data_IF_539799385278
#
_entry.id   IF_539799385278
#
_cell.length_a   1.000
_cell.length_b   1.000
_cell.length_c   1.000
_cell.angle_alpha   90.00
_cell.angle_beta   90.00
_cell.angle_gamma   90.00
#
_symmetry.space_group_name_H-M   'P 1'
#
loop_
_entity.id
_entity.type
_entity.pdbx_description
1 polymer ?
#
# COMPACT_ATOMS: atom_id res chain seq x y z
N UNK A 1 -22.58 56.30 21.74
CA UNK A 1 -22.90 54.84 22.55
C UNK A 1 -21.61 53.87 21.80
N UNK A 2 -21.07 53.27 23.02
CA UNK A 2 -20.12 52.55 22.45
C UNK A 2 -20.37 51.39 21.73
N UNK A 3 -19.31 51.15 20.77
CA UNK A 3 -19.18 50.24 19.67
C UNK A 3 -18.05 48.97 20.43
N UNK A 4 -18.29 48.21 21.37
CA UNK A 4 -17.14 47.04 21.83
C UNK A 4 -16.97 46.37 20.57
N UNK A 5 -15.82 46.21 20.11
CA UNK A 5 -15.17 45.41 19.11
C UNK A 5 -14.40 43.98 19.82
N UNK A 6 -15.15 42.51 19.82
CA UNK A 6 -14.39 41.62 20.26
C UNK A 6 -13.36 40.38 19.02
N UNK A 7 -12.78 40.95 19.45
CA UNK A 7 -11.63 40.50 18.06
C UNK A 7 -11.85 38.95 18.74
N UNK A 8 -12.08 37.97 17.82
CA UNK A 8 -11.65 35.98 17.98
C UNK A 8 -10.72 36.29 16.51
N UNK A 9 -9.51 35.48 17.11
CA UNK A 9 -9.03 35.17 16.42
C UNK A 9 -9.54 34.17 15.45
N UNK A 10 -9.40 34.48 13.89
CA UNK A 10 -9.58 33.96 12.80
C UNK A 10 -8.72 32.81 12.50
N UNK A 11 -8.98 31.69 12.53
CA UNK A 11 -8.65 30.48 11.56
C UNK A 11 -8.89 30.83 10.80
N UNK A 12 -8.02 31.03 9.29
CA UNK A 12 -8.29 31.42 7.91
C UNK A 12 -9.04 29.28 7.68
N UNK A 13 -10.03 29.75 7.31
CA UNK A 13 -10.70 28.44 6.49
C UNK A 13 -10.38 28.52 5.25
N UNK A 14 -9.80 28.29 4.27
CA UNK A 14 -9.35 28.47 3.18
C UNK A 14 -10.83 27.61 2.02
N UNK A 15 -11.77 28.37 2.04
CA UNK A 15 -12.69 27.67 1.38
C UNK A 15 -12.42 27.37 0.27
N UNK A 16 -12.46 26.36 0.16
CA UNK A 16 -12.48 25.05 -0.57
C UNK A 16 -13.97 25.24 -1.29
N UNK A 17 -13.60 25.74 -3.18
CA UNK A 17 -15.09 25.04 -3.65
C UNK A 17 -15.51 24.10 -3.78
N UNK A 18 -16.72 24.16 -3.24
CA UNK A 18 -17.44 22.83 -3.52
C UNK A 18 -17.22 22.65 -4.66
N UNK A 19 -16.65 21.64 -4.94
CA UNK A 19 -16.48 20.77 -6.47
C UNK A 19 -17.94 20.14 -6.40
N UNK A 20 -18.62 19.79 -8.11
CA UNK A 20 -20.17 19.16 -7.94
C UNK A 20 -19.70 17.94 -6.97
N UNK A 21 -21.27 17.87 -6.65
CA UNK A 21 -22.11 16.37 -6.38
C UNK A 21 -21.33 15.06 -7.15
N UNK A 22 -20.00 15.16 -7.19
CA UNK A 22 -19.35 14.34 -8.10
C UNK A 22 -18.50 12.77 -7.68
N UNK A 23 -17.91 12.25 -7.87
CA UNK A 23 -17.29 10.82 -7.58
C UNK A 23 -15.89 11.13 -7.07
N UNK A 24 -15.35 11.15 -5.47
CA UNK A 24 -14.63 11.67 -5.34
C UNK A 24 -13.09 10.78 -5.80
N UNK A 25 -12.10 11.08 -5.71
CA UNK A 25 -11.49 10.48 -5.90
C UNK A 25 -10.12 10.64 -4.59
N UNK A 26 -9.86 9.92 -3.76
CA UNK A 26 -9.50 9.38 -2.78
C UNK A 26 -8.10 8.91 -2.73
N UNK A 27 -6.88 9.20 -1.81
CA UNK A 27 -5.71 8.90 -2.07
C UNK A 27 -5.70 8.10 -0.73
N UNK A 28 -5.26 6.69 -0.46
CA UNK A 28 -5.39 6.05 0.71
C UNK A 28 -3.91 5.45 1.14
N UNK A 29 -2.85 6.23 1.93
CA UNK A 29 -1.83 5.67 2.46
C UNK A 29 -1.57 5.24 3.89
N UNK A 30 -1.47 3.84 4.29
CA UNK A 30 -1.03 2.97 5.09
C UNK A 30 0.45 3.35 5.62
N UNK A 31 0.88 3.88 6.43
CA UNK A 31 2.33 4.04 6.94
C UNK A 31 2.87 4.02 8.01
N UNK A 32 3.60 3.49 8.71
CA UNK A 32 4.41 3.02 9.80
C UNK A 32 5.77 3.40 9.99
N UNK A 33 6.59 4.52 11.18
CA UNK A 33 7.91 4.79 11.33
C UNK A 33 8.68 5.23 10.26
N UNK A 34 7.80 5.90 9.22
CA UNK A 34 8.74 6.85 8.23
C UNK A 34 8.16 7.84 7.99
N UNK A 35 8.62 9.00 8.84
CA UNK A 35 7.47 10.18 8.90
C UNK A 35 8.28 11.34 7.83
N UNK A 36 9.67 11.03 7.80
CA UNK A 36 10.25 11.64 6.33
C UNK A 36 9.58 11.91 5.17
N UNK A 37 10.08 9.89 4.58
CA UNK A 37 9.48 9.21 3.38
C UNK A 37 7.94 9.65 3.02
N UNK A 38 6.99 9.58 3.98
CA UNK A 38 5.71 9.91 3.83
C UNK A 38 5.28 11.11 3.44
N UNK A 39 5.61 12.07 3.95
CA UNK A 39 5.66 13.47 3.99
C UNK A 39 6.27 13.77 2.27
N UNK A 40 7.48 13.32 1.91
CA UNK A 40 7.79 13.63 0.52
C UNK A 40 6.96 13.19 -0.36
N UNK A 41 6.25 12.18 -0.13
CA UNK A 41 5.50 10.76 -1.26
C UNK A 41 3.68 11.77 -1.17
N UNK A 42 3.47 12.43 0.22
CA UNK A 42 2.09 13.51 -0.13
C UNK A 42 2.40 15.00 -0.74
N UNK A 43 3.52 15.14 -0.22
CA UNK A 43 3.88 16.75 -1.07
C UNK A 43 4.06 16.62 -2.54
N UNK A 44 4.86 15.36 -2.88
CA UNK A 44 5.12 15.14 -4.52
C UNK A 44 3.37 14.76 -4.89
N UNK A 45 2.34 14.62 -4.65
CA UNK A 45 0.73 14.74 -5.36
C UNK A 45 0.27 15.92 -5.67
N UNK A 46 1.10 16.37 -4.96
CA UNK A 46 1.31 18.52 -5.54
C UNK A 46 0.98 18.37 -6.96
N UNK A 47 2.41 17.57 -7.30
CA UNK A 47 2.47 17.66 -9.26
C UNK A 47 1.59 16.53 -9.76
N UNK A 48 0.44 16.31 -9.14
CA UNK A 48 -0.31 15.85 -10.58
C UNK A 48 -1.65 16.68 -11.20
N UNK A 49 -1.77 16.15 -12.53
CA UNK A 49 -2.63 17.38 -13.03
C UNK A 49 -4.08 17.22 -12.96
N UNK A 50 -4.30 16.15 -12.25
CA UNK A 50 -5.83 15.82 -11.42
C UNK A 50 -5.37 15.80 -10.12
N UNK A 51 -5.59 16.97 -8.91
CA UNK A 51 -4.94 16.47 -7.88
C UNK A 51 -6.32 15.65 -6.79
N UNK A 52 -5.74 14.91 -5.80
CA UNK A 52 -6.93 14.02 -4.86
C UNK A 52 -8.10 15.08 -4.77
N UNK A 53 -9.23 14.47 -4.11
CA UNK A 53 -9.96 15.09 -3.45
C UNK A 53 -9.56 15.49 -2.19
N UNK A 54 -9.16 14.07 -1.68
CA UNK A 54 -8.99 13.73 -0.34
C UNK A 54 -7.73 12.67 -0.19
N UNK A 55 -6.79 12.73 0.94
CA UNK A 55 -5.50 12.10 1.19
C UNK A 55 -5.77 11.97 2.64
N UNK A 56 -5.93 10.36 2.54
CA UNK A 56 -6.75 9.65 4.30
C UNK A 56 -5.14 9.20 3.90
N UNK A 57 -4.51 9.19 5.12
CA UNK A 57 -3.36 9.04 5.89
C UNK A 57 -3.62 8.07 7.24
N UNK A 58 -3.17 6.74 6.73
CA UNK A 58 -3.53 5.80 8.12
C UNK A 58 -2.40 5.67 8.61
N UNK A 59 -2.15 5.78 9.98
CA UNK A 59 -1.32 5.95 10.84
C UNK A 59 -1.15 4.76 12.19
N UNK A 60 -0.10 4.31 12.72
CA UNK A 60 -0.56 3.46 14.10
C UNK A 60 0.28 4.52 15.24
N UNK A 61 1.09 5.73 14.66
CA UNK A 61 0.89 6.95 16.02
C UNK A 61 1.23 8.03 15.39
N UNK A 62 1.01 9.33 16.02
CA UNK A 62 0.31 10.57 15.30
C UNK A 62 1.97 11.15 14.72
N UNK A 63 2.73 10.68 15.32
CA UNK A 63 4.16 10.70 14.77
C UNK A 63 4.72 10.87 13.50
N UNK A 64 4.20 9.63 12.72
CA UNK A 64 4.23 8.46 11.94
C UNK A 64 3.92 9.90 10.59
N UNK A 65 2.70 10.64 11.15
CA UNK A 65 1.68 11.28 9.94
C UNK A 65 3.73 12.33 9.00
N UNK A 66 4.80 12.41 9.57
CA UNK A 66 5.06 13.52 9.69
C UNK A 66 5.03 14.76 8.96
N UNK A 67 3.59 15.55 10.36
CA UNK A 67 2.82 16.48 10.14
C UNK A 67 2.20 16.96 8.92
N UNK A 68 2.41 16.10 7.63
CA UNK A 68 1.69 16.69 6.75
C UNK A 68 0.22 17.13 6.91
N UNK A 69 -0.69 17.25 7.93
CA UNK A 69 -1.77 17.62 8.10
C UNK A 69 -1.83 19.17 8.52
N UNK A 70 -0.34 19.42 9.17
CA UNK A 70 -0.36 21.27 8.92
C UNK A 70 0.19 21.84 8.11
N UNK A 71 0.74 21.14 6.67
CA UNK A 71 1.03 22.05 5.63
C UNK A 71 -0.34 22.61 4.61
N UNK A 72 0.34 23.61 4.01
CA UNK A 72 -0.49 24.38 2.79
C UNK A 72 -0.27 23.22 1.77
N UNK A 73 -1.36 22.36 1.55
CA UNK A 73 -1.46 21.38 0.32
C UNK A 73 -2.60 22.21 -0.40
N UNK A 74 -2.57 21.89 -1.79
CA UNK A 74 -3.69 22.24 -2.42
C UNK A 74 -4.81 21.38 -2.87
N UNK A 75 -4.58 20.34 -1.67
CA UNK A 75 -5.64 19.21 -1.29
C UNK A 75 -5.80 18.74 0.21
N UNK A 76 -7.01 18.38 0.71
CA UNK A 76 -7.01 17.95 1.87
C UNK A 76 -6.61 16.65 2.26
N UNK A 77 -5.86 16.50 3.59
CA UNK A 77 -5.38 15.77 4.01
C UNK A 77 -6.10 14.94 5.35
N UNK A 78 -5.93 14.40 5.62
CA UNK A 78 -6.53 13.80 7.13
C UNK A 78 -5.74 12.29 7.70
N UNK A 79 -5.27 12.57 8.66
CA UNK A 79 -5.02 11.68 9.47
C UNK A 79 -5.96 10.45 10.41
N UNK A 80 -5.64 9.40 9.85
CA UNK A 80 -6.60 8.37 10.92
C UNK A 80 -5.61 7.21 11.45
N UNK A 81 -5.94 7.23 13.21
CA UNK A 81 -5.41 6.15 13.47
C UNK A 81 -5.72 5.10 13.46
N UNK A 82 -4.99 4.19 13.70
CA UNK A 82 -4.93 2.58 13.08
C UNK A 82 -4.23 1.55 14.02
N UNK A 83 -4.62 0.64 14.85
CA UNK A 83 -3.64 -0.06 15.44
C UNK A 83 -2.50 -0.65 14.41
N UNK A 84 -1.20 -0.69 14.35
CA UNK A 84 -0.17 -1.32 13.37
C UNK A 84 -0.97 -2.69 12.95
N UNK A 85 -0.69 -2.69 11.54
CA UNK A 85 -0.84 -3.50 10.45
C UNK A 85 -1.07 -3.12 9.30
N UNK A 86 -0.50 -3.48 8.17
CA UNK A 86 -1.10 -3.19 6.83
C UNK A 86 -2.30 -3.30 6.53
N UNK A 87 -3.10 -4.70 6.70
CA UNK A 87 -4.09 -4.69 7.04
C UNK A 87 -5.35 -4.19 7.24
N UNK A 88 -5.00 -3.49 8.85
CA UNK A 88 -5.74 -2.61 9.58
C UNK A 88 -5.75 -1.42 9.70
N UNK A 89 -4.79 -0.26 8.80
CA UNK A 89 -4.51 0.77 8.25
C UNK A 89 -5.09 0.87 6.83
N UNK A 90 -5.52 -0.24 6.22
CA UNK A 90 -5.92 0.00 5.04
C UNK A 90 -7.79 -0.27 5.19
N UNK A 91 -7.96 -1.24 6.08
CA UNK A 91 -9.15 -1.35 6.79
C UNK A 91 -9.53 -0.22 7.28
N UNK A 92 -9.18 0.78 7.63
CA UNK A 92 -9.00 2.08 8.44
C UNK A 92 -10.12 2.99 7.34
N UNK A 93 -9.10 3.35 6.41
CA UNK A 93 -8.95 3.40 5.34
C UNK A 93 -10.51 3.43 4.55
N UNK A 94 -10.84 2.51 4.37
CA UNK A 94 -11.94 1.89 4.12
C UNK A 94 -13.11 2.41 4.41
N UNK A 95 -13.12 2.70 5.75
CA UNK A 95 -14.41 2.83 6.58
C UNK A 95 -14.98 4.44 6.57
N UNK A 96 -13.73 5.07 5.89
CA UNK A 96 -14.18 7.02 5.42
C UNK A 96 -14.48 6.83 4.15
N UNK A 97 -14.98 5.44 3.27
CA UNK A 97 -15.40 5.73 1.74
C UNK A 97 -16.58 5.94 1.53
N UNK A 98 -17.13 7.09 0.88
CA UNK A 98 -18.64 7.13 0.35
C UNK A 98 -18.49 5.59 -0.83
N UNK A 99 -19.74 5.09 -1.37
CA UNK A 99 -19.95 4.23 -2.27
C UNK A 99 -19.38 4.78 -3.33
N UNK A 100 -20.30 6.07 -4.01
CA UNK A 100 -19.08 6.55 -5.58
C UNK A 100 -17.50 6.87 -5.56
N UNK A 101 -17.06 6.69 -4.23
CA UNK A 101 -15.92 6.88 -4.79
C UNK A 101 -14.52 6.13 -5.70
N UNK A 102 -13.82 6.38 -5.59
CA UNK A 102 -12.20 5.91 -6.14
C UNK A 102 -11.71 5.78 -5.18
N UNK A 103 -10.98 5.11 -4.65
CA UNK A 103 -9.97 5.05 -3.76
C UNK A 103 -8.76 4.40 -4.61
N UNK A 104 -7.69 5.31 -4.51
CA UNK A 104 -6.43 4.46 -4.75
C UNK A 104 -5.54 4.73 -3.59
N UNK A 105 -5.33 3.14 -3.58
CA UNK A 105 -4.16 2.86 -2.78
C UNK A 105 -2.60 3.18 -3.10
N UNK A 106 -2.06 3.79 -2.47
CA UNK A 106 -0.76 4.17 -2.23
C UNK A 106 0.29 4.08 -1.14
N UNK A 107 1.70 3.10 -1.50
CA UNK A 107 2.59 2.98 -0.30
C UNK A 107 3.30 4.35 -0.26
N UNK A 108 3.83 4.49 0.73
CA UNK A 108 4.03 5.93 1.18
C UNK A 108 5.66 6.68 0.35
N UNK A 109 5.99 5.42 -0.53
CA UNK A 109 7.26 5.19 -0.95
C UNK A 109 6.90 5.03 -2.60
N UNK A 110 5.80 5.23 -3.03
CA UNK A 110 5.72 5.04 -4.51
C UNK A 110 5.41 6.45 -5.01
N UNK A 111 6.27 6.71 -6.06
CA UNK A 111 6.72 8.27 -6.51
C UNK A 111 5.15 8.25 -8.23
N UNK A 112 3.98 8.86 -8.55
CA UNK A 112 3.51 8.42 -9.48
C UNK A 112 3.98 9.26 -10.50
N UNK A 113 3.52 9.35 -11.99
CA UNK A 113 3.46 10.31 -12.95
C UNK A 113 2.77 11.11 -12.84
N UNK A 114 2.87 12.33 -13.44
CA UNK A 114 2.16 13.54 -13.18
C UNK A 114 0.53 13.58 -13.49
N UNK A 115 0.24 12.78 -14.74
CA UNK A 115 -0.87 12.37 -15.25
C UNK A 115 -1.75 11.14 -14.64
N UNK A 116 -0.82 10.53 -13.53
CA UNK A 116 -1.22 8.97 -12.99
C UNK A 116 -3.14 9.10 -12.66
N UNK A 117 -3.46 10.04 -11.22
CA UNK A 117 -4.58 10.22 -10.81
C UNK A 117 -5.32 10.77 -11.89
N UNK A 118 -4.91 11.51 -13.04
CA UNK A 118 -6.32 11.71 -14.19
C UNK A 118 -6.45 10.11 -14.64
N UNK A 119 -5.42 9.68 -15.31
CA UNK A 119 -5.70 8.25 -15.99
C UNK A 119 -6.44 7.35 -14.96
N UNK A 120 -6.89 7.43 -13.54
CA UNK A 120 -7.31 7.00 -12.75
C UNK A 120 -8.64 7.11 -13.02
N UNK A 121 -8.68 8.31 -13.06
CA UNK A 121 -10.13 9.42 -13.25
C UNK A 121 -10.74 8.44 -14.53
N UNK A 122 -10.00 9.00 -15.47
CA UNK A 122 -10.14 8.83 -17.37
C UNK A 122 -10.81 7.22 -17.33
N UNK A 123 -10.19 5.99 -16.45
CA UNK A 123 -10.20 4.69 -16.51
C UNK A 123 -11.82 4.25 -15.98
N UNK A 124 -11.90 4.71 -14.71
CA UNK A 124 -13.17 4.48 -14.18
C UNK A 124 -14.41 5.19 -14.55
N UNK A 125 -14.24 6.40 -15.56
CA UNK A 125 -15.49 6.67 -15.99
C UNK A 125 -15.78 5.99 -17.34
N UNK A 126 -14.61 5.45 -18.32
CA UNK A 126 -14.63 5.21 -19.46
C UNK A 126 -15.20 3.50 -19.56
N UNK A 127 -14.99 2.89 -18.56
CA UNK A 127 -14.92 1.82 -17.94
C UNK A 127 -15.68 1.07 -16.47
N UNK A 128 -17.02 1.54 -16.63
CA UNK A 128 -17.60 1.14 -15.75
C UNK A 128 -17.52 -0.45 -15.28
N UNK A 129 -17.27 -1.46 -15.73
CA UNK A 129 -17.11 -2.75 -15.29
C UNK A 129 -15.84 -3.03 -14.67
N UNK A 130 -14.56 -1.82 -14.93
CA UNK A 130 -13.63 -1.96 -13.96
C UNK A 130 -13.70 -1.87 -12.29
N UNK A 131 -13.27 -2.79 -11.64
CA UNK A 131 -13.65 -2.64 -10.40
C UNK A 131 -12.22 -2.50 -9.50
N UNK A 132 -11.24 -2.80 -10.31
CA UNK A 132 -9.54 -2.83 -9.93
C UNK A 132 -9.13 -2.83 -11.19
N UNK A 133 -7.94 -1.20 -10.75
CA UNK A 133 -7.07 -1.01 -11.78
C UNK A 133 -5.83 -0.55 -10.63
N UNK A 134 -4.28 -1.73 -11.41
CA UNK A 134 -3.05 -1.29 -10.79
C UNK A 134 -2.07 -0.64 -12.00
N UNK A 135 -1.38 -0.32 -11.38
CA UNK A 135 -0.64 0.69 -12.69
C UNK A 135 0.85 0.43 -12.96
N UNK A 136 1.54 0.29 -13.77
CA UNK A 136 2.51 0.03 -14.35
C UNK A 136 3.50 0.64 -13.11
N UNK A 137 4.50 -0.40 -12.72
CA UNK A 137 5.89 -0.44 -11.97
C UNK A 137 7.07 -0.09 -12.79
N UNK A 138 7.65 1.57 -13.43
CA UNK A 138 8.65 1.48 -13.85
C UNK A 138 10.04 0.54 -13.65
N UNK A 139 10.00 1.15 -12.17
CA UNK A 139 11.11 0.47 -11.40
C UNK A 139 10.68 0.60 -10.13
N UNK A 140 11.18 -0.75 -9.81
CA UNK A 140 11.13 -1.10 -8.09
C UNK A 140 12.22 -1.76 -7.51
N UNK A 141 12.70 -0.66 -6.82
CA UNK A 141 13.64 -0.73 -5.59
C UNK A 141 13.41 -2.04 -4.67
N UNK A 142 12.50 -3.13 -4.59
CA UNK A 142 12.29 -3.29 -3.34
C UNK A 142 13.34 -4.61 -3.60
N UNK A 143 13.63 -5.56 -4.99
CA UNK A 143 14.35 -5.94 -5.30
C UNK A 143 16.35 -5.82 -5.19
N UNK A 144 16.40 -3.90 -5.03
CA UNK A 144 17.50 -3.57 -4.55
C UNK A 144 17.91 -3.12 -3.23
N UNK A 145 18.55 -2.12 -3.31
CA UNK A 145 19.16 -1.32 -1.87
C UNK A 145 17.95 -0.62 -1.94
N UNK A 146 16.89 0.02 -2.83
CA UNK A 146 16.10 0.85 -2.42
C UNK A 146 16.27 1.56 -3.46
N UNK A 147 15.85 2.66 -3.81
CA UNK A 147 16.02 4.09 -4.32
C UNK A 147 15.75 5.16 -3.51
N UNK A 148 16.62 6.40 -3.92
CA UNK A 148 16.22 7.29 -3.17
C UNK A 148 15.35 8.17 -4.09
N UNK A 149 14.86 9.46 -3.43
CA UNK A 149 13.45 10.28 -4.06
C UNK A 149 14.21 10.78 -5.43
N UNK A 150 14.86 11.50 -5.36
CA UNK A 150 16.24 11.91 -6.70
C UNK A 150 15.89 11.02 -7.33
N UNK A 151 16.19 9.58 -7.21
CA UNK A 151 16.82 8.51 -8.07
C UNK A 151 15.46 8.15 -9.12
N UNK A 152 14.13 8.38 -8.04
CA UNK A 152 12.95 7.44 -8.44
C UNK A 152 12.55 8.75 -9.22
N UNK A 153 12.79 10.17 -9.14
CA UNK A 153 12.15 11.37 -9.93
C UNK A 153 12.43 11.14 -11.37
N UNK A 154 14.03 10.96 -11.11
CA UNK A 154 15.00 11.19 -12.51
C UNK A 154 14.37 9.85 -13.44
N UNK A 155 14.03 8.61 -12.93
CA UNK A 155 13.66 7.29 -14.05
C UNK A 155 12.19 7.73 -14.27
N UNK A 156 11.59 8.50 -13.50
CA UNK A 156 9.91 8.99 -13.99
C UNK A 156 9.82 9.64 -14.64
N UNK A 157 10.52 11.19 -15.05
CA UNK A 157 11.22 12.19 -15.99
C UNK A 157 11.60 11.44 -17.04
N UNK A 158 12.07 10.37 -17.08
CA UNK A 158 12.95 9.87 -18.44
C UNK A 158 12.22 8.88 -18.80
N UNK A 159 10.76 7.88 -18.58
CA UNK A 159 9.83 7.19 -18.65
C UNK A 159 8.82 7.54 -18.96
N UNK A 160 8.57 9.17 -18.72
CA UNK A 160 7.36 10.01 -19.11
C UNK A 160 7.78 10.62 -20.28
N UNK A 161 8.56 11.25 -20.79
CA UNK A 161 9.26 12.04 -21.75
C UNK A 161 8.73 10.84 -23.07
N UNK A 162 8.19 9.28 -23.00
CA UNK A 162 7.71 8.91 -24.02
C UNK A 162 6.36 8.75 -24.15
N UNK A 163 5.32 8.77 -24.94
CA UNK A 163 3.89 8.91 -24.90
C UNK A 163 4.26 6.84 -24.83
N UNK A 164 2.71 6.71 -23.99
CA UNK A 164 3.00 5.39 -24.02
C UNK A 164 1.32 4.86 -24.34
N UNK A 165 1.62 4.20 -25.17
CA UNK A 165 -0.34 3.68 -25.72
C UNK A 165 -0.50 2.97 -24.43
N UNK A 166 -2.32 3.35 -24.13
CA UNK A 166 -2.91 2.87 -23.50
C UNK A 166 -2.80 1.23 -23.74
N UNK A 167 -2.54 0.29 -22.67
CA UNK A 167 -2.92 -0.90 -22.69
C UNK A 167 -3.51 -1.10 -21.71
N UNK A 168 -4.70 -2.10 -22.01
CA UNK A 168 -5.23 -2.79 -20.51
C UNK A 168 -5.24 -3.77 -20.34
N UNK A 169 -4.08 -4.85 -19.38
CA UNK A 169 -4.09 -6.38 -19.06
C UNK A 169 -5.08 -6.51 -18.43
N UNK A 170 -5.68 -7.98 -18.34
CA UNK A 170 -5.75 -8.83 -17.23
C UNK A 170 -4.87 -8.75 -16.42
N UNK A 171 -5.46 -8.39 -14.79
CA UNK A 171 -4.88 -8.39 -13.88
C UNK A 171 -5.81 -9.77 -12.58
N UNK A 172 -4.15 -10.29 -12.64
CA UNK A 172 -4.96 -11.13 -11.15
C UNK A 172 -5.14 -10.74 -10.16
N UNK A 173 -4.86 -9.73 -9.43
CA UNK A 173 -4.81 -9.33 -8.00
C UNK A 173 -4.34 -7.92 -8.56
N UNK A 174 -4.71 -6.75 -7.39
CA UNK A 174 -4.07 -5.19 -7.29
C UNK A 174 -2.70 -5.83 -6.72
N UNK A 175 -1.61 -4.79 -7.32
CA UNK A 175 -0.49 -4.60 -6.46
C UNK A 175 -0.96 -3.51 -5.91
N UNK A 176 -0.72 -3.92 -4.17
CA UNK A 176 -1.12 -2.53 -3.62
C UNK A 176 -0.49 -1.28 -2.99
N UNK A 177 0.68 -1.74 -3.42
CA UNK A 177 1.77 0.04 -3.66
C UNK A 177 0.89 0.81 -4.39
N UNK A 178 0.14 0.60 -5.39
CA UNK A 178 -0.66 1.20 -6.63
C UNK A 178 -1.79 0.86 -7.05
N UNK A 179 -2.88 0.26 -6.32
CA UNK A 179 -4.25 -0.34 -6.83
C UNK A 179 -4.91 0.87 -6.24
N UNK A 180 -6.12 1.11 -7.46
CA UNK A 180 -7.34 1.78 -7.52
C UNK A 180 -8.55 0.93 -7.59
N UNK A 181 -9.28 1.00 -6.69
CA UNK A 181 -10.69 0.52 -6.46
C UNK A 181 -11.99 1.33 -6.61
N UNK A 182 -12.96 0.87 -6.87
CA UNK A 182 -14.48 1.52 -6.69
C UNK A 182 -14.70 1.09 -5.54
N UNK A 183 -14.94 1.96 -4.73
CA UNK A 183 -15.84 1.93 -3.19
C UNK A 183 -16.91 0.70 -2.82
N UNK A 184 -18.29 1.22 -4.11
CA UNK A 184 -19.21 0.86 -4.69
C UNK A 184 -19.03 -0.76 -3.76
N UNK A 185 -18.57 -1.91 -4.66
CA UNK A 185 -18.82 -3.39 -4.04
C UNK A 185 -18.31 -3.53 -2.52
N UNK A 186 -16.95 -2.55 -2.38
CA UNK A 186 -16.23 -3.22 -1.25
C UNK A 186 -17.31 -2.79 0.16
N UNK A 187 -17.80 -1.08 0.26
CA UNK A 187 -18.89 -1.33 0.75
C UNK A 187 -20.10 -2.09 1.06
N UNK A 188 -20.60 -2.16 -0.04
CA UNK A 188 -21.75 -2.72 0.11
C UNK A 188 -22.40 -4.60 0.23
N UNK A 189 -20.61 -5.24 0.12
CA UNK A 189 -20.29 -6.53 0.79
C UNK A 189 -19.58 -6.21 1.91
N UNK A 190 -19.23 -5.38 2.29
CA UNK A 190 -18.43 -5.59 3.34
C UNK A 190 -17.32 -6.28 3.55
N UNK A 191 -16.50 -6.23 2.09
CA UNK A 191 -15.17 -6.55 1.81
C UNK A 191 -13.95 -5.63 2.65
N UNK A 192 -13.35 -6.66 3.34
CA UNK A 192 -12.37 -5.70 4.06
C UNK A 192 -10.89 -6.89 4.07
N UNK A 193 -9.83 -6.23 4.15
CA UNK A 193 -8.36 -6.58 4.56
C UNK A 193 -8.65 -7.67 5.46
N UNK A 194 -8.04 -8.83 5.69
CA UNK A 194 -7.99 -9.95 6.49
C UNK A 194 -6.89 -9.41 7.51
N UNK A 195 -7.38 -9.12 8.91
CA UNK A 195 -6.54 -8.81 9.75
C UNK A 195 -5.30 -9.96 10.63
N UNK A 196 -6.04 -10.96 10.25
CA UNK A 196 -5.26 -11.99 10.53
C UNK A 196 -3.61 -12.41 10.00
N UNK A 197 -4.03 -11.58 8.58
CA UNK A 197 -2.62 -11.50 8.31
C UNK A 197 -1.69 -10.11 8.95
N UNK A 198 -0.86 -10.79 9.68
CA UNK A 198 -0.13 -9.48 10.64
C UNK A 198 0.55 -8.85 10.39
N UNK A 199 0.75 -7.47 10.77
CA UNK A 199 2.39 -6.42 10.41
C UNK A 199 2.37 -6.02 9.26
N UNK A 200 3.20 -6.52 8.30
CA UNK A 200 3.63 -6.21 6.60
C UNK A 200 2.34 -7.27 5.92
N UNK A 201 1.49 -7.78 6.41
CA UNK A 201 0.55 -8.63 5.99
C UNK A 201 0.56 -9.40 4.51
N UNK A 202 1.89 -9.89 4.35
CA UNK A 202 2.50 -10.63 2.91
C UNK A 202 0.93 -11.12 2.27
N UNK A 203 1.06 -10.88 1.26
CA UNK A 203 -0.05 -11.47 0.03
C UNK A 203 -1.98 -10.99 1.16
N UNK A 204 -1.65 -9.85 1.52
CA UNK A 204 -2.98 -9.32 1.81
C UNK A 204 -4.01 -8.86 0.60
N UNK A 205 -3.09 -8.53 -0.34
CA UNK A 205 -3.52 -8.01 -1.43
C UNK A 205 -3.92 -8.99 -2.18
N UNK A 206 -3.51 -10.16 -2.61
CA UNK A 206 -4.38 -11.50 -3.33
C UNK A 206 -5.58 -12.47 -2.27
N UNK A 207 -5.30 -11.93 -1.19
CA UNK A 207 -6.70 -12.07 -0.29
C UNK A 207 -7.59 -11.54 -0.43
N UNK A 208 -7.59 -10.03 -0.79
CA UNK A 208 -8.57 -9.13 -0.57
C UNK A 208 -9.00 -9.12 -2.41
N UNK A 209 -8.16 -9.34 -3.10
CA UNK A 209 -8.36 -9.64 -4.87
C UNK A 209 -9.12 -10.59 -4.91
N UNK A 210 -8.65 -12.05 -4.38
CA UNK A 210 -9.44 -12.99 -4.40
C UNK A 210 -11.32 -12.74 -4.40
N UNK A 211 -11.46 -12.29 -3.44
CA UNK A 211 -12.85 -11.40 -2.66
C UNK A 211 -13.88 -10.45 -3.87
N UNK A 212 -12.81 -9.74 -3.82
CA UNK A 212 -13.82 -8.30 -4.39
C UNK A 212 -13.40 -8.87 -6.34
N UNK A 213 -12.91 -9.89 -6.70
CA UNK A 213 -13.03 -10.48 -8.18
C UNK A 213 -14.39 -10.90 -8.78
N UNK A 214 -15.15 -11.39 -7.82
CA UNK A 214 -16.70 -11.60 -8.35
C UNK A 214 -17.52 -10.20 -9.02
N UNK A 215 -17.23 -8.79 -8.65
CA UNK A 215 -17.75 -8.00 -8.85
C UNK A 215 -17.19 -6.92 -9.94
N UNK A 216 -16.17 -7.11 -10.67
CA UNK A 216 -15.81 -7.03 -11.93
C UNK A 216 -14.52 -7.06 -12.65
N UNK A 217 -14.11 -6.15 -13.68
CA UNK A 217 -12.90 -6.62 -14.29
C UNK A 217 -11.68 -6.18 -13.42
N UNK A 218 -10.74 -6.41 -13.47
CA UNK A 218 -9.59 -6.45 -13.02
C UNK A 218 -8.06 -6.47 -13.71
N UNK A 219 -7.58 -4.78 -13.59
CA UNK A 219 -6.57 -4.39 -15.41
C UNK A 219 -5.28 -4.18 -14.57
N UNK A 220 -4.60 -4.20 -14.99
CA UNK A 220 -3.35 -3.42 -15.27
C UNK A 220 -3.24 -2.46 -16.51
N UNK A 221 -2.89 -1.09 -16.29
CA UNK A 221 -2.92 -0.07 -17.13
C UNK A 221 -1.13 0.06 -17.45
N UNK A 222 -0.96 0.46 -18.20
CA UNK A 222 0.12 0.81 -19.19
C UNK A 222 0.29 2.60 -18.99
N UNK A 223 -0.82 3.06 -18.84
CA UNK A 223 -1.04 4.72 -18.78
C UNK A 223 -0.55 5.09 -17.19
N UNK A 224 -1.04 4.10 -16.46
CA UNK A 224 -0.78 4.63 -14.54
C UNK A 224 0.41 3.94 -14.50
N UNK A 225 1.81 4.95 -14.83
CA UNK A 225 2.84 4.74 -14.59
C UNK A 225 3.50 5.29 -13.14
N UNK A 226 4.23 4.71 -12.52
CA UNK A 226 5.21 4.98 -11.30
C UNK A 226 6.56 4.26 -11.13
N UNK A 227 6.91 4.37 -10.03
CA UNK A 227 8.04 4.35 -9.43
C UNK A 227 8.06 3.50 -7.79
N UNK A 228 8.42 2.74 -7.31
CA UNK A 228 8.28 2.11 -6.40
C UNK A 228 10.12 2.02 -5.61
N UNK A 229 9.76 3.02 -5.05
CA UNK A 229 11.07 3.36 -4.16
C UNK A 229 11.83 2.16 -3.39
N UNK A 230 10.93 1.47 -2.86
CA UNK A 230 11.34 0.34 -2.01
C UNK A 230 12.47 0.07 -0.77
N UNK A 231 11.84 1.16 -0.17
CA UNK A 231 12.87 1.80 0.80
C UNK A 231 12.70 0.35 2.51
N UNK A 232 14.06 0.67 2.51
CA UNK A 232 14.40 -0.25 3.46
C UNK A 232 14.06 -0.24 5.40
N UNK A 233 14.17 0.99 5.43
CA UNK A 233 13.14 1.43 6.75
C UNK A 233 12.42 1.03 7.14
N UNK A 234 12.09 0.51 8.54
CA UNK A 234 10.41 0.08 8.92
C UNK A 234 10.04 -1.00 8.42
N UNK A 235 10.93 -2.01 8.27
CA UNK A 235 10.47 -3.53 7.28
C UNK A 235 10.52 -4.52 8.39
N UNK A 236 9.51 -5.39 7.86
CA UNK A 236 9.25 -7.00 9.15
C UNK A 236 10.34 -7.66 9.45
N UNK A 237 10.87 -7.69 10.82
CA UNK A 237 12.47 -8.59 10.81
C UNK A 237 11.83 -9.72 9.79
N UNK A 238 13.29 -10.57 9.37
CA UNK A 238 13.11 -11.53 8.04
C UNK A 238 12.80 -12.73 8.82
N UNK A 239 12.83 -13.19 10.31
CA UNK A 239 12.18 -14.44 10.24
C UNK A 239 10.72 -14.40 10.54
N UNK A 240 10.17 -12.82 11.21
CA UNK A 240 8.52 -12.74 10.77
C UNK A 240 7.98 -12.79 8.99
N UNK A 241 9.07 -12.77 8.22
CA UNK A 241 8.49 -12.37 7.03
C UNK A 241 8.99 -13.67 6.29
N UNK A 242 9.77 -14.47 6.67
CA UNK A 242 9.83 -15.73 5.79
C UNK A 242 9.25 -16.62 6.88
N UNK A 243 8.21 -17.00 7.92
CA UNK A 243 7.30 -17.33 8.80
C UNK A 243 6.09 -17.07 7.70
N UNK A 244 5.71 -15.70 7.46
CA UNK A 244 4.54 -15.60 6.76
C UNK A 244 4.54 -15.97 5.29
N UNK A 245 5.49 -15.50 4.84
CA UNK A 245 5.60 -16.83 3.16
C UNK A 245 5.52 -17.79 2.85
N UNK A 246 5.37 -18.77 4.20
CA UNK A 246 5.04 -20.20 4.33
C UNK A 246 3.49 -19.84 5.02
N UNK A 247 3.26 -19.61 6.20
CA UNK A 247 1.56 -19.64 6.83
C UNK A 247 0.52 -18.93 6.34
N UNK A 248 1.08 -17.91 5.55
CA UNK A 248 -0.03 -16.53 4.89
C UNK A 248 -1.04 -17.54 3.61
N UNK A 249 0.15 -18.17 3.05
CA UNK A 249 -0.34 -18.66 1.39
C UNK A 249 -1.16 -20.34 2.33
N UNK A 250 -0.80 -20.78 3.10
CA UNK A 250 -1.42 -22.51 3.73
C UNK A 250 -2.89 -21.60 4.32
N UNK A 251 -2.58 -20.32 5.39
CA UNK A 251 -3.95 -19.99 5.95
C UNK A 251 -5.22 -19.94 5.09
N UNK A 252 -4.50 -19.29 3.35
CA UNK A 252 -5.48 -18.49 2.30
C UNK A 252 -6.04 -20.10 1.29
N UNK A 253 -5.22 -21.04 1.63
CA UNK A 253 -5.66 -22.52 1.09
C UNK A 253 -6.76 -22.80 1.63
N UNK A 254 -6.28 -22.74 3.00
CA UNK A 254 -7.93 -22.83 3.87
C UNK A 254 -8.90 -21.97 4.07
N UNK A 255 -8.69 -21.01 3.43
CA UNK A 255 -10.03 -19.91 2.93
C UNK A 255 -10.81 -19.70 1.99
N UNK A 256 -9.95 -20.53 1.18
CA UNK A 256 -10.03 -20.56 -0.17
C UNK A 256 -9.53 -19.41 -1.29
N UNK A 257 -8.92 -18.38 -0.72
CA UNK A 257 -8.30 -16.84 -1.49
C UNK A 257 -7.49 -17.51 -2.37
N UNK A 258 -6.91 -18.24 -2.49
CA UNK A 258 -5.30 -18.65 -3.18
C UNK A 258 -5.54 -20.03 -3.81
N UNK A 259 -5.29 -20.32 -5.04
CA UNK A 259 -5.26 -21.58 -5.50
C UNK A 259 -3.94 -22.54 -5.42
N UNK A 260 -4.38 -24.04 -4.76
CA UNK A 260 -2.78 -24.73 -4.82
C UNK A 260 -1.52 -24.65 -5.30
N UNK A 261 -1.95 -24.42 -6.67
CA UNK A 261 -0.71 -25.01 -7.64
C UNK A 261 0.13 -23.02 -7.51
N UNK A 262 -0.82 -22.41 -7.18
CA UNK A 262 -0.13 -20.82 -7.10
C UNK A 262 0.72 -20.40 -5.74
N UNK A 263 -0.31 -21.43 -4.88
CA UNK A 263 0.79 -20.87 -3.01
C UNK A 263 1.78 -21.82 -3.33
N UNK A 264 1.62 -22.99 -3.98
CA UNK A 264 3.00 -24.03 -3.73
C UNK A 264 4.02 -23.54 -4.72
N UNK A 265 3.85 -22.52 -5.80
CA UNK A 265 4.82 -22.12 -6.80
C UNK A 265 4.97 -20.80 -5.79
N UNK A 266 4.20 -20.51 -4.84
CA UNK A 266 5.26 -18.93 -3.95
C UNK A 266 6.14 -19.54 -2.90
N UNK A 267 5.78 -20.66 -2.21
CA UNK A 267 6.39 -20.97 -1.04
C UNK A 267 7.72 -21.76 -1.39
N UNK A 268 7.65 -23.02 -2.69
CA UNK A 268 8.90 -22.78 -3.14
C UNK A 268 10.10 -22.08 -3.75
N UNK A 269 9.52 -21.27 -4.19
CA UNK A 269 9.90 -20.27 -4.73
C UNK A 269 10.57 -19.30 -3.72
N UNK A 270 9.92 -18.77 -2.58
CA UNK A 270 10.29 -17.99 -1.62
C UNK A 270 11.38 -18.90 -0.50
N UNK A 271 11.03 -20.25 0.00
CA UNK A 271 12.52 -21.29 0.22
C UNK A 271 13.56 -21.58 -0.50
N UNK A 272 13.40 -21.54 -1.73
CA UNK A 272 14.69 -21.47 -2.44
C UNK A 272 15.63 -20.32 -2.70
N UNK A 273 15.12 -19.38 -2.92
CA UNK A 273 15.71 -17.66 -3.00
C UNK A 273 15.94 -17.63 -1.50
N UNK A 274 15.43 -17.90 -0.56
CA UNK A 274 16.16 -17.96 0.84
C UNK A 274 17.44 -18.74 0.97
N UNK A 275 16.88 -19.66 0.88
CA UNK A 275 18.66 -20.75 0.97
C UNK A 275 19.89 -20.64 -0.10
N UNK A 276 19.11 -20.23 -1.56
CA UNK A 276 20.21 -19.68 -2.71
C UNK A 276 20.84 -18.19 -1.78
N UNK A 277 19.97 -17.45 -1.45
CA UNK A 277 20.39 -15.83 -0.66
C UNK A 277 20.94 -16.25 0.32
N UNK A 278 21.27 -16.97 1.29
CA UNK A 278 21.74 -17.12 3.01
C UNK A 278 23.44 -18.02 2.05
N UNK A 279 23.36 -18.55 1.14
CA UNK A 279 24.48 -19.16 0.78
C UNK A 279 25.59 -17.68 0.35
N UNK A 280 24.94 -16.83 -0.54
CA UNK A 280 25.48 -15.32 -1.24
C UNK A 280 25.33 -14.17 0.36
N UNK A 281 25.62 -14.60 1.35
CA UNK A 281 24.67 -13.14 1.82
C UNK A 281 25.90 -11.33 1.40
N UNK A 282 26.66 -11.80 1.44
CA UNK A 282 27.62 -10.35 1.01
C UNK A 282 26.87 -9.70 -0.27
N UNK A 283 26.32 -10.50 -1.25
CA UNK A 283 25.52 -9.59 -2.39
C UNK A 283 24.19 -8.69 -2.35
N UNK A 284 23.32 -9.22 -0.88
CA UNK A 284 22.31 -8.55 -1.05
C UNK A 284 21.77 -8.82 0.83
N UNK A 285 22.66 -7.84 1.81
CA UNK A 285 22.69 -7.95 3.29
C UNK A 285 21.57 -7.40 3.57
N UNK A 286 21.19 -6.58 3.02
CA UNK A 286 19.29 -6.38 3.15
C UNK A 286 18.14 -7.12 2.83
N UNK A 287 18.57 -7.91 2.49
CA UNK A 287 16.91 -9.62 2.22
C UNK A 287 16.96 -9.75 3.45
N UNK A 288 17.99 -9.84 4.74
CA UNK A 288 17.87 -10.88 5.89
C UNK A 288 17.50 -12.68 5.08
N UNK A 289 18.41 -13.37 4.21
CA UNK A 289 17.91 -14.70 3.60
C UNK A 289 17.73 -15.46 5.00
N UNK A 290 18.88 -15.37 5.86
CA UNK A 290 18.89 -16.33 7.16
C UNK A 290 17.91 -16.57 8.15
N UNK A 291 17.50 -15.19 8.12
CA UNK A 291 16.28 -14.76 9.28
C UNK A 291 15.16 -15.42 8.32
N UNK A 292 15.04 -15.44 7.39
CA UNK A 292 13.31 -15.89 6.54
C UNK A 292 13.72 -16.87 6.41
N UNK A 293 15.06 -17.52 5.87
CA UNK A 293 14.98 -19.09 5.69
C UNK A 293 14.82 -19.77 7.07
N UNK A 294 15.08 -19.13 8.19
CA UNK A 294 14.98 -19.82 9.47
C UNK A 294 12.71 -19.86 9.98
N UNK A 295 12.29 -18.80 9.33
CA UNK A 295 11.01 -18.71 9.08
C UNK A 295 10.82 -19.50 8.85
N UNK A 296 10.99 -20.19 7.36
CA UNK A 296 10.34 -21.08 6.53
C UNK A 296 10.39 -22.44 7.63
N UNK A 297 11.53 -22.46 7.89
CA UNK A 297 11.66 -23.97 8.34
C UNK A 297 10.82 -24.29 9.94
N UNK A 298 10.61 -22.92 10.15
CA UNK A 298 9.64 -22.48 11.70
C UNK A 298 8.20 -22.93 11.17
N UNK A 299 7.70 -22.38 10.03
CA UNK A 299 6.83 -22.59 9.31
C UNK A 299 6.36 -23.94 8.95
N UNK A 300 7.35 -24.49 8.54
CA UNK A 300 7.01 -25.65 8.08
C UNK A 300 6.90 -26.85 9.37
N UNK A 301 8.04 -26.51 10.65
CA UNK A 301 7.39 -27.41 11.49
C UNK A 301 6.27 -27.56 12.16
N UNK A 302 5.80 -26.25 12.51
CA UNK A 302 4.47 -25.88 12.67
C UNK A 302 3.24 -26.18 11.87
N UNK A 303 3.56 -26.13 10.90
CA UNK A 303 2.59 -27.39 9.49
C UNK A 303 2.05 -28.83 9.99
N UNK A 304 3.61 -29.46 10.27
CA UNK A 304 3.88 -31.08 11.17
C UNK A 304 3.02 -30.75 12.14
N UNK A 305 2.83 -30.29 13.33
CA UNK A 305 2.64 -29.89 14.53
C UNK A 305 0.96 -29.57 14.61
N UNK A 306 0.47 -29.46 13.02
CA UNK A 306 -0.70 -28.96 13.12
C UNK A 306 -0.97 -27.39 13.65
N UNK A 307 -0.18 -26.70 14.11
CA UNK A 307 -0.16 -25.33 14.81
C UNK A 307 0.05 -24.20 13.78
N UNK A 308 0.32 -24.60 12.13
CA UNK A 308 0.48 -23.16 11.32
C UNK A 308 -0.45 -22.51 11.47
N UNK A 309 0.28 -20.82 11.84
CA UNK A 309 -1.17 -19.53 11.98
C UNK A 309 -0.36 -18.59 11.41
N UNK A 310 -0.86 -17.59 11.03
CA UNK A 310 -0.20 -16.38 10.51
C UNK A 310 -0.06 -15.07 11.32
N UNK A 311 -0.95 -15.18 12.60
CA UNK A 311 -0.59 -14.46 13.44
C UNK A 311 0.99 -15.09 14.83
N UNK A 312 1.15 -16.23 14.57
CA UNK A 312 2.38 -16.88 15.09
C UNK A 312 3.74 -15.59 15.43
N UNK A 313 3.66 -15.10 14.19
CA UNK A 313 4.77 -14.18 14.20
C UNK A 313 4.58 -12.74 14.93
N UNK A 314 3.43 -12.47 15.50
CA UNK A 314 3.06 -11.36 16.80
C UNK A 314 4.08 -12.25 17.99
N UNK A 315 4.02 -13.70 18.02
CA UNK A 315 4.96 -13.87 19.32
C UNK A 315 6.31 -14.13 19.56
N UNK A 316 6.93 -13.61 17.97
CA UNK A 316 8.44 -13.77 17.70
C UNK A 316 9.15 -12.93 17.80
N UNK A 317 8.41 -11.21 17.57
CA UNK A 317 8.83 -10.08 18.54
C UNK A 317 8.05 -9.61 19.95
N UNK A 318 8.96 -10.20 20.63
CA UNK A 318 8.55 -9.41 21.74
C UNK A 318 9.50 -8.03 22.24
N UNK A 319 10.26 -7.74 20.76
CA UNK A 319 10.48 -6.40 21.30
C UNK A 319 9.36 -5.19 19.99
N UNK A 320 9.60 -4.12 20.32
CA UNK A 320 8.89 -3.36 19.70
C UNK A 320 9.27 -3.08 18.49
N UNK A 321 8.55 -3.26 16.58
CA UNK A 321 8.96 -3.16 15.73
C UNK A 321 10.05 -1.93 15.31
N UNK A 322 9.92 -0.59 16.26
CA UNK A 322 10.42 0.49 16.11
C UNK A 322 11.50 0.48 17.33
N UNK A 323 13.16 -0.18 17.43
CA UNK A 323 14.19 0.59 17.99
C UNK A 323 14.30 1.81 17.31
N UNK A 324 14.40 2.91 17.57
CA UNK A 324 15.30 4.08 17.09
C UNK A 324 16.57 3.42 16.86
N UNK A 325 17.05 3.35 15.70
CA UNK A 325 18.53 3.66 15.90
C UNK A 325 18.70 5.17 15.50
N UNK A 326 19.87 5.25 16.94
CA UNK A 326 19.99 6.91 16.80
C UNK A 326 21.25 7.04 15.71
#
# INVERSE_FOLDING_TARGET
>A
MALTTTETQGHKTLNYRAQSVGRRLVVGIPTAGRPGIVAESVRFLSRQSRLPDLVLLSVSDVAHSGRVETEVLPFRVEVLLSPAGVSRQRNRILNELAADDVLMFLDDDFLMAADYLHEVERLFDEYPEIVLATGTVIADGILGPGLSHLQGEKILAEATSRSAELRLDPAYTGYACNAAIRAAPVIAQGIRFDEKLPLYSWLEDVDFSARFRPFGRFVRSTAMRGVHLGTKTGRTPGMSLGYSQIANPVYMLRKGTIAWPRARRLMIRNIGSNLLGTMRPRQRPWAYYRGRLIGNIKALADICLGRCDPERILSFNRTPPYRKVC
#
